data_IF_360741758531
#
_entry.id   IF_360741758531
#
_cell.length_a   1.000
_cell.length_b   1.000
_cell.length_c   1.000
_cell.angle_alpha   90.00
_cell.angle_beta   90.00
_cell.angle_gamma   90.00
#
_symmetry.space_group_name_H-M   'P 1'
#
loop_
_entity.id
_entity.type
_entity.pdbx_description
1 polymer ?
#
# COMPACT_ATOMS: atom_id res chain seq x y z
N UNK A 1 61.06 -41.50 -22.84
CA UNK A 1 59.33 -41.28 -23.28
C UNK A 1 58.94 -40.59 -22.26
N UNK A 2 58.43 -38.97 -22.37
CA UNK A 2 57.98 -38.39 -20.52
C UNK A 2 56.39 -38.10 -21.54
N UNK A 3 55.48 -38.48 -20.76
CA UNK A 3 54.08 -38.25 -20.64
C UNK A 3 53.56 -37.76 -19.73
N UNK A 4 53.23 -36.32 -20.58
CA UNK A 4 52.85 -35.09 -19.32
C UNK A 4 51.24 -35.60 -19.39
N UNK A 5 50.63 -35.53 -18.09
CA UNK A 5 49.74 -35.77 -17.56
C UNK A 5 49.22 -34.31 -17.92
N UNK A 6 47.87 -33.80 -18.72
CA UNK A 6 47.56 -32.58 -18.35
C UNK A 6 46.27 -32.52 -17.41
N UNK A 7 46.32 -31.94 -16.36
CA UNK A 7 45.17 -31.87 -15.03
C UNK A 7 44.00 -30.73 -15.81
N UNK A 8 42.99 -31.03 -16.61
CA UNK A 8 41.76 -30.32 -16.65
C UNK A 8 41.35 -29.67 -15.30
N UNK A 9 41.56 -28.51 -14.79
CA UNK A 9 40.56 -28.10 -13.33
C UNK A 9 39.65 -27.41 -13.87
N UNK A 10 38.29 -27.95 -14.32
CA UNK A 10 37.59 -27.10 -14.32
C UNK A 10 37.02 -26.25 -12.98
N UNK A 11 36.98 -25.31 -13.41
CA UNK A 11 36.38 -24.26 -12.19
C UNK A 11 35.01 -24.11 -12.33
N UNK A 12 33.79 -24.42 -11.66
CA UNK A 12 32.87 -23.97 -11.98
C UNK A 12 32.49 -22.64 -10.92
N UNK A 13 32.38 -22.07 -12.14
CA UNK A 13 31.64 -20.46 -11.73
C UNK A 13 30.16 -20.93 -11.08
N UNK A 14 30.11 -20.66 -9.65
CA UNK A 14 27.81 -20.64 -9.42
C UNK A 14 27.96 -19.50 -9.33
N UNK A 15 27.16 -19.09 -10.43
CA UNK A 15 26.17 -17.75 -10.44
C UNK A 15 25.17 -17.75 -9.41
N UNK A 16 25.14 -17.25 -7.89
CA UNK A 16 24.45 -17.39 -6.91
C UNK A 16 23.66 -15.97 -7.27
N UNK A 17 22.45 -15.74 -7.91
CA UNK A 17 21.41 -15.14 -7.90
C UNK A 17 21.32 -14.29 -6.34
N UNK A 18 22.05 -13.49 -5.94
CA UNK A 18 21.79 -12.78 -5.08
C UNK A 18 20.54 -12.06 -5.30
N UNK A 19 19.15 -12.51 -4.38
CA UNK A 19 17.97 -11.75 -4.32
C UNK A 19 18.70 -10.68 -3.13
N UNK A 20 18.38 -9.51 -3.94
CA UNK A 20 18.49 -8.48 -2.83
C UNK A 20 17.32 -8.27 -1.85
N UNK A 21 17.55 -8.73 -0.57
CA UNK A 21 16.71 -8.18 0.59
C UNK A 21 16.23 -6.55 0.63
N UNK A 22 15.15 -6.10 0.44
CA UNK A 22 15.16 -4.76 1.22
C UNK A 22 15.47 -4.70 2.63
N UNK A 23 16.43 -4.16 2.72
CA UNK A 23 17.26 -3.65 4.18
C UNK A 23 15.87 -2.55 4.93
N UNK A 24 15.76 -3.09 6.50
CA UNK A 24 14.50 -2.40 7.11
C UNK A 24 15.20 -1.12 7.15
N UNK A 25 14.63 0.41 6.64
CA UNK A 25 14.84 1.20 6.57
C UNK A 25 15.13 1.77 5.14
N UNK A 26 15.17 0.85 3.83
CA UNK A 26 15.10 1.11 3.05
C UNK A 26 13.94 1.75 2.19
N UNK A 27 13.54 3.07 1.18
CA UNK A 27 13.08 4.03 1.04
C UNK A 27 11.98 3.49 0.45
N UNK A 28 12.26 2.71 -0.51
CA UNK A 28 11.39 1.57 -1.37
C UNK A 28 10.84 0.17 -0.74
N UNK A 29 10.99 0.36 1.11
CA UNK A 29 9.98 -0.83 1.62
C UNK A 29 8.70 0.08 2.34
N UNK A 30 7.82 -0.37 1.54
CA UNK A 30 6.45 -0.21 1.90
C UNK A 30 5.36 -0.97 2.73
N UNK A 31 4.94 -0.14 4.12
CA UNK A 31 4.28 -0.81 5.29
C UNK A 31 2.68 -1.04 4.43
N UNK A 32 2.38 -1.98 4.15
CA UNK A 32 1.45 -3.08 4.00
C UNK A 32 0.44 -3.15 4.57
N UNK A 33 -0.82 -2.70 5.01
CA UNK A 33 -1.89 -2.64 5.70
C UNK A 33 -3.01 -3.54 5.24
N UNK A 34 -4.18 -4.28 5.26
CA UNK A 34 -5.42 -4.50 4.43
C UNK A 34 -6.57 -3.65 4.54
N UNK A 35 -7.87 -3.55 3.54
CA UNK A 35 -9.31 -3.23 3.52
C UNK A 35 -9.96 -3.93 3.61
N UNK A 36 -10.87 -3.96 3.87
CA UNK A 36 -11.87 -4.70 4.48
C UNK A 36 -12.66 -4.41 3.88
N UNK A 37 -14.07 -5.01 3.50
CA UNK A 37 -15.15 -4.32 3.03
C UNK A 37 -16.34 -3.89 3.81
N UNK A 38 -17.02 -2.83 3.55
CA UNK A 38 -17.92 -1.91 4.43
C UNK A 38 -19.32 -2.17 3.16
N UNK A 39 -20.69 -2.29 4.37
CA UNK A 39 -22.17 -2.45 3.81
C UNK A 39 -22.07 -3.54 2.52
N UNK A 40 -21.43 -4.17 3.20
CA UNK A 40 -21.61 -5.69 2.26
C UNK A 40 -21.14 -5.51 0.78
N UNK A 41 -20.21 -4.49 0.34
CA UNK A 41 -20.04 -4.16 -0.96
C UNK A 41 -19.29 -5.09 -1.94
N UNK A 42 -18.04 -6.23 -1.14
CA UNK A 42 -17.54 -7.20 -1.78
C UNK A 42 -16.03 -6.53 -1.92
N UNK A 43 -16.01 -5.16 -1.40
CA UNK A 43 -14.79 -5.01 -2.14
C UNK A 43 -13.80 -4.73 -0.65
N UNK A 44 -12.69 -5.31 -1.10
CA UNK A 44 -11.30 -5.55 -0.06
C UNK A 44 -10.56 -5.07 -1.01
N UNK A 45 -8.86 -4.79 -0.27
CA UNK A 45 -7.84 -4.47 -0.89
C UNK A 45 -6.57 -4.55 0.01
N UNK A 46 -5.56 -3.29 -0.87
CA UNK A 46 -4.82 -2.99 0.42
C UNK A 46 -4.38 -1.67 0.06
N UNK A 47 -3.73 -1.02 1.39
CA UNK A 47 -3.10 0.00 0.74
C UNK A 47 -1.34 0.01 1.26
N UNK A 48 -0.64 0.47 0.74
CA UNK A 48 0.79 0.38 1.13
C UNK A 48 1.16 2.03 1.48
N UNK A 49 2.35 2.41 1.83
CA UNK A 49 3.07 3.37 2.50
C UNK A 49 4.32 3.04 1.95
N UNK A 50 4.56 3.90 1.15
CA UNK A 50 6.47 4.18 0.93
C UNK A 50 6.70 5.68 1.87
N UNK A 51 7.38 5.55 2.64
CA UNK A 51 8.44 7.02 2.81
C UNK A 51 9.62 7.74 2.14
N UNK A 52 8.82 9.02 1.81
CA UNK A 52 9.68 9.82 1.07
C UNK A 52 9.96 11.16 1.71
N UNK A 53 10.14 10.81 2.94
CA UNK A 53 10.10 11.68 4.16
C UNK A 53 9.44 12.32 4.56
N UNK A 54 9.74 14.10 3.91
CA UNK A 54 8.59 15.10 4.85
C UNK A 54 7.04 14.51 3.98
N UNK A 55 7.10 13.59 2.93
CA UNK A 55 5.80 13.20 2.34
C UNK A 55 5.45 11.49 2.21
N UNK A 56 4.51 11.04 2.03
CA UNK A 56 4.44 9.68 2.08
C UNK A 56 3.42 9.31 0.81
N UNK A 57 3.87 8.49 -0.32
CA UNK A 57 3.20 7.91 -1.13
C UNK A 57 2.40 6.93 -0.89
N UNK A 58 1.04 6.68 -0.94
CA UNK A 58 -0.14 6.02 -0.50
C UNK A 58 -0.50 5.63 -1.71
N UNK A 59 -0.22 3.97 -1.89
CA UNK A 59 -1.04 3.08 -2.86
C UNK A 59 -2.03 2.45 -2.65
N UNK A 60 -3.33 2.45 -3.47
CA UNK A 60 -4.30 1.38 -2.75
C UNK A 60 -4.54 0.46 -4.23
N UNK A 61 -4.74 -0.63 -3.86
CA UNK A 61 -5.23 -1.51 -4.74
C UNK A 61 -6.10 -2.26 -4.41
N UNK A 62 -7.36 -1.89 -4.94
CA UNK A 62 -8.93 -2.57 -4.38
C UNK A 62 -9.34 -3.63 -5.77
N UNK A 63 -9.85 -4.79 -4.88
CA UNK A 63 -10.44 -5.74 -5.28
C UNK A 63 -11.93 -5.73 -5.28
N UNK A 64 -12.97 -6.29 -6.15
CA UNK A 64 -14.79 -5.95 -6.28
C UNK A 64 -15.08 -4.86 -6.95
N UNK A 65 -14.09 -3.55 -7.41
CA UNK A 65 -14.60 -2.76 -7.69
C UNK A 65 -15.27 -2.86 -8.52
N UNK A 66 -16.51 -2.12 -9.35
CA UNK A 66 -17.53 -1.94 -10.40
C UNK A 66 -16.55 -1.17 -11.47
N UNK A 67 -15.90 -1.98 -12.66
CA UNK A 67 -15.16 -1.45 -13.40
C UNK A 67 -15.32 0.29 -14.16
N UNK A 68 -14.21 0.94 -14.34
CA UNK A 68 -14.34 2.07 -14.88
C UNK A 68 -14.92 3.34 -13.70
N UNK A 69 -15.84 3.18 -12.84
CA UNK A 69 -16.22 4.01 -12.17
C UNK A 69 -14.81 4.73 -11.01
N UNK A 70 -14.63 5.64 -11.21
CA UNK A 70 -14.09 6.57 -10.08
C UNK A 70 -14.52 6.30 -8.55
N UNK A 71 -13.75 6.08 -7.62
CA UNK A 71 -14.54 5.84 -6.37
C UNK A 71 -13.15 7.10 -5.35
N UNK A 72 -14.46 7.80 -4.84
CA UNK A 72 -13.92 8.80 -3.83
C UNK A 72 -12.45 7.79 -2.60
N UNK A 73 -11.66 8.31 -2.17
CA UNK A 73 -10.98 7.68 -1.14
C UNK A 73 -9.84 8.61 -0.44
N UNK A 74 -10.32 8.88 0.75
CA UNK A 74 -9.73 9.40 1.77
C UNK A 74 -9.24 8.86 3.27
N UNK A 75 -8.26 9.66 4.07
CA UNK A 75 -8.08 9.19 5.44
C UNK A 75 -8.79 10.21 5.79
N UNK A 76 -9.19 9.27 7.06
CA UNK A 76 -9.88 10.20 8.57
C UNK A 76 -9.10 9.44 9.56
N UNK A 77 -9.03 10.59 10.43
CA UNK A 77 -8.70 10.54 11.58
C UNK A 77 -9.49 9.83 12.71
N UNK A 78 -9.35 8.77 13.39
CA UNK A 78 -10.93 8.05 14.24
C UNK A 78 -10.04 6.74 15.08
N UNK A 79 -10.50 6.03 16.33
CA UNK A 79 -9.97 5.20 16.96
C UNK A 79 -10.51 3.87 16.02
N UNK A 80 -11.26 3.90 14.78
CA UNK A 80 -11.47 2.43 14.02
C UNK A 80 -12.81 3.34 12.98
N UNK A 81 -13.01 1.89 11.69
CA UNK A 81 -13.53 2.97 10.37
C UNK A 81 -15.13 2.41 10.77
N UNK A 82 -15.87 1.99 12.24
CA UNK A 82 -17.01 2.20 12.98
C UNK A 82 -16.95 3.69 13.10
N UNK A 83 -15.64 4.38 13.74
CA UNK A 83 -15.76 5.96 14.01
C UNK A 83 -14.80 6.57 13.36
N UNK A 84 -15.20 6.93 12.01
CA UNK A 84 -14.40 7.65 11.35
C UNK A 84 -14.53 9.64 11.65
N UNK A 85 -15.51 9.81 12.77
CA UNK A 85 -15.17 11.04 13.05
C UNK A 85 -16.52 11.78 12.03
N UNK A 86 -16.89 12.75 12.73
CA UNK A 86 -17.76 13.34 12.21
C UNK A 86 -16.57 15.09 11.41
N UNK A 87 -15.48 14.95 12.07
CA UNK A 87 -14.73 16.21 11.80
C UNK A 87 -14.17 16.41 10.00
N UNK A 88 -14.84 15.58 9.26
CA UNK A 88 -14.18 15.48 7.89
C UNK A 88 -13.11 14.40 7.47
N UNK A 89 -12.57 14.21 6.69
CA UNK A 89 -11.19 13.53 5.78
C UNK A 89 -10.08 14.47 6.24
N UNK A 90 -8.85 13.80 6.79
CA UNK A 90 -7.78 14.58 6.92
C UNK A 90 -6.79 14.65 5.85
N UNK A 91 -7.11 13.58 5.21
CA UNK A 91 -6.54 13.42 3.50
C UNK A 91 -7.45 13.63 2.76
N UNK A 92 -7.00 13.86 1.68
CA UNK A 92 -7.83 13.66 0.01
C UNK A 92 -6.83 12.70 -1.14
N UNK A 93 -7.52 11.29 -1.39
CA UNK A 93 -6.21 10.65 -2.09
C UNK A 93 -7.16 10.95 -3.03
N UNK A 94 -6.19 10.06 -4.31
CA UNK A 94 -6.28 10.36 -6.10
C UNK A 94 -7.96 9.12 -6.33
N UNK A 95 -8.58 9.63 -6.95
CA UNK A 95 -9.76 8.41 -6.71
C UNK A 95 -9.41 7.28 -7.26
N UNK A 96 -9.75 6.19 -6.66
CA UNK A 96 -9.49 4.71 -7.41
C UNK A 96 -10.27 4.36 -8.69
N UNK A 97 -9.74 4.03 -9.58
CA UNK A 97 -9.57 3.79 -11.07
C UNK A 97 -9.40 2.71 -11.31
N UNK A 98 -10.33 1.69 -11.93
CA UNK A 98 -10.41 0.27 -12.30
C UNK A 98 -9.14 -0.28 -10.86
N UNK A 99 -9.66 -0.11 -9.79
CA UNK A 99 -8.79 -0.95 -8.21
C UNK A 99 -7.37 -0.36 -7.82
N UNK A 100 -7.08 0.92 -8.46
CA UNK A 100 -5.86 1.26 -8.40
C UNK A 100 -6.14 2.51 -8.08
N UNK A 101 -4.80 3.22 -6.81
CA UNK A 101 -4.99 4.89 -6.92
C UNK A 101 -3.47 5.48 -6.41
N UNK A 102 -2.92 5.86 -6.80
CA UNK A 102 -1.89 6.51 -6.40
C UNK A 102 -1.68 7.64 -5.81
N UNK A 103 -1.10 7.82 -4.86
CA UNK A 103 -1.83 9.45 -3.66
C UNK A 103 -0.06 10.19 -3.33
N UNK A 104 0.26 11.40 -3.09
CA UNK A 104 1.43 11.95 -2.58
C UNK A 104 0.70 12.50 -1.42
N UNK A 105 0.94 12.75 0.44
CA UNK A 105 0.67 13.17 0.88
C UNK A 105 1.65 13.70 1.63
N UNK A 106 1.33 14.77 2.33
CA UNK A 106 2.53 16.64 2.58
C UNK A 106 2.42 16.13 4.11
N UNK A 107 2.58 14.53 4.44
CA UNK A 107 2.65 14.02 5.72
C UNK A 107 3.86 12.71 5.91
N UNK A 108 4.79 13.13 6.88
CA UNK A 108 5.48 12.11 7.28
C UNK A 108 4.84 10.31 7.13
N UNK A 109 5.19 9.17 6.81
CA UNK A 109 4.88 8.29 7.03
C UNK A 109 4.66 7.53 8.72
N UNK A 110 5.57 7.86 9.10
CA UNK A 110 5.47 8.20 10.61
C UNK A 110 4.37 8.44 11.40
N UNK A 111 4.03 9.24 11.32
CA UNK A 111 2.95 9.95 11.67
C UNK A 111 1.18 9.58 11.45
N UNK A 112 1.29 9.16 9.58
CA UNK A 112 0.42 8.28 9.77
C UNK A 112 -0.17 7.09 9.94
N UNK A 113 1.44 5.99 10.11
CA UNK A 113 1.17 4.72 11.02
C UNK A 113 0.96 4.65 12.72
N UNK A 114 1.35 5.86 13.23
CA UNK A 114 1.45 6.44 14.91
C UNK A 114 -0.31 7.08 14.84
N UNK A 115 -0.51 7.93 14.28
CA UNK A 115 -1.30 8.56 14.18
C UNK A 115 -2.83 7.59 14.22
N UNK A 116 -4.04 7.69 14.48
CA UNK A 116 -5.62 6.98 14.41
C UNK A 116 -5.62 7.03 12.98
N UNK A 117 -5.38 6.91 11.91
CA UNK A 117 -5.68 7.04 10.88
C UNK A 117 -6.51 5.67 10.45
N UNK A 118 -7.64 6.08 9.33
CA UNK A 118 -7.80 5.07 8.83
C UNK A 118 -8.13 5.26 7.27
N UNK A 119 -8.23 4.60 5.87
CA UNK A 119 -8.72 4.70 4.63
C UNK A 119 -9.96 4.53 4.37
N UNK A 120 -10.34 5.16 3.49
CA UNK A 120 -11.89 4.99 3.37
C UNK A 120 -11.97 4.99 2.03
N UNK A 121 -12.79 4.01 1.34
CA UNK A 121 -13.10 4.03 -0.04
C UNK A 121 -14.33 4.31 -0.04
N UNK A 122 -15.07 4.89 -1.29
CA UNK A 122 -16.77 5.01 -1.03
C UNK A 122 -16.61 4.62 -2.57
N UNK A 123 -18.04 4.50 -2.81
CA UNK A 123 -18.50 3.84 -3.93
C UNK A 123 -18.44 4.08 -5.24
N UNK A 124 -18.57 5.80 -5.07
CA UNK A 124 -18.07 6.86 -6.22
C UNK A 124 -17.86 8.12 -5.64
N UNK A 125 -17.04 9.08 -6.74
CA UNK A 125 -16.63 10.16 -6.19
C UNK A 125 -17.74 11.20 -5.98
N UNK A 126 -18.54 11.01 -5.98
CA UNK A 126 -20.00 11.72 -5.99
C UNK A 126 -20.43 12.45 -4.51
N UNK A 127 -20.92 13.68 -4.29
CA UNK A 127 -21.04 14.03 -2.65
C UNK A 127 -22.08 12.93 -2.14
N UNK A 128 -22.18 12.20 -1.23
CA UNK A 128 -22.92 11.30 -0.16
C UNK A 128 -22.38 10.11 -0.82
N UNK A 129 -21.75 9.58 -1.60
CA UNK A 129 -21.47 8.04 -2.02
C UNK A 129 -21.30 7.01 -0.48
N UNK A 130 -21.66 6.11 -0.14
CA UNK A 130 -21.88 4.94 0.45
C UNK A 130 -20.17 4.96 0.88
N UNK A 131 -19.41 4.26 1.69
CA UNK A 131 -18.09 4.08 2.38
C UNK A 131 -18.37 2.46 1.93
N UNK A 132 -17.57 1.40 1.17
CA UNK A 132 -17.52 0.57 0.50
C UNK A 132 -16.39 0.14 1.16
N UNK A 133 -15.45 0.29 1.61
CA UNK A 133 -13.92 -0.38 2.13
C UNK A 133 -13.43 0.30 3.28
N UNK A 134 -12.72 -0.12 4.28
CA UNK A 134 -11.81 0.54 4.95
C UNK A 134 -10.70 -0.12 5.82
N UNK A 135 -9.92 0.33 6.09
CA UNK A 135 -8.74 -0.08 6.48
C UNK A 135 -7.63 1.04 7.68
N UNK A 136 -6.92 0.29 8.25
CA UNK A 136 -6.31 0.84 9.73
C UNK A 136 -4.94 1.15 9.13
N UNK A 137 -4.45 2.20 8.94
CA UNK A 137 -3.17 2.32 9.04
C UNK A 137 -1.94 2.13 10.14
N UNK A 138 -2.81 2.18 11.30
CA UNK A 138 -2.04 1.95 12.68
C UNK A 138 -1.50 -0.05 12.39
N UNK A 139 -0.43 -0.59 13.45
CA UNK A 139 -0.25 -1.60 13.61
C UNK A 139 -1.54 -1.91 15.05
N UNK A 140 -2.40 -2.95 15.09
CA UNK A 140 -3.28 -3.67 16.06
C UNK A 140 -2.31 -4.11 16.87
#
# INVERSE_FOLDING_TARGET
MTRLLAVLAATLLTTGTALAQPYPGDPGAGVQRGIEQLNNSGQVGTVTLYDRGSTTRVDLVMQGTTGGRAQSARLYRGPSCDDIGTAGPAYFLTDVKNGRSVSTIKAPAGKLLSGNYNVVVFSSNAAGARSTACGHLYAS
#
